data_IF_900473552551
#
_entry.id   IF_900473552551
#
_cell.length_a   1.000
_cell.length_b   1.000
_cell.length_c   1.000
_cell.angle_alpha   90.00
_cell.angle_beta   90.00
_cell.angle_gamma   90.00
#
_symmetry.space_group_name_H-M   'P 1'
#
loop_
_entity.id
_entity.type
_entity.pdbx_description
1 polymer ?
#
# COMPACT_ATOMS: atom_id res chain seq x y z
N UNK A 1 -38.74 4.42 -37.35
CA UNK A 1 -38.40 4.08 -35.99
C UNK A 1 -36.91 3.98 -35.98
N UNK A 2 -36.68 5.67 -35.75
CA UNK A 2 -35.06 6.08 -35.13
C UNK A 2 -35.03 4.99 -33.91
N UNK A 3 -33.78 4.37 -34.28
CA UNK A 3 -33.62 3.56 -32.54
C UNK A 3 -32.86 4.57 -31.51
N UNK A 4 -33.08 4.57 -30.03
CA UNK A 4 -32.42 5.85 -29.07
C UNK A 4 -30.96 5.67 -29.54
N UNK A 5 -30.47 7.00 -29.50
CA UNK A 5 -29.02 7.00 -29.38
C UNK A 5 -28.40 6.66 -27.72
N UNK A 6 -27.85 5.76 -27.77
CA UNK A 6 -27.09 5.71 -26.49
C UNK A 6 -26.49 6.66 -25.90
N UNK A 7 -26.85 7.50 -25.35
CA UNK A 7 -25.44 8.64 -25.20
C UNK A 7 -25.14 7.62 -23.98
N UNK A 8 -23.25 7.55 -24.54
CA UNK A 8 -22.45 6.83 -24.05
C UNK A 8 -21.65 7.88 -22.73
N UNK A 9 -22.62 8.65 -22.52
CA UNK A 9 -21.93 10.04 -21.58
C UNK A 9 -23.04 9.45 -20.11
N UNK A 10 -22.25 8.29 -19.36
CA UNK A 10 -22.38 7.80 -18.01
C UNK A 10 -21.26 8.69 -17.34
N UNK A 11 -21.49 9.28 -16.26
CA UNK A 11 -20.44 9.29 -15.25
C UNK A 11 -19.19 8.36 -15.56
N UNK A 12 -17.54 9.21 -15.87
CA UNK A 12 -16.76 7.91 -16.41
C UNK A 12 -16.01 6.89 -14.74
N UNK A 13 -16.98 6.18 -14.82
CA UNK A 13 -16.65 4.95 -13.66
C UNK A 13 -14.83 4.98 -13.15
N UNK A 14 -14.26 5.76 -13.83
CA UNK A 14 -13.01 6.16 -13.23
C UNK A 14 -12.67 7.33 -12.42
N UNK A 15 -11.52 7.71 -11.71
CA UNK A 15 -11.16 8.77 -11.32
C UNK A 15 -10.61 9.72 -12.19
N UNK A 16 -10.36 10.82 -12.65
CA UNK A 16 -9.98 11.78 -13.53
C UNK A 16 -8.69 11.83 -13.21
N UNK A 17 -7.61 11.37 -14.41
CA UNK A 17 -5.57 11.72 -13.96
C UNK A 17 -5.27 12.61 -13.21
N UNK A 18 -6.27 13.93 -13.22
CA UNK A 18 -5.53 15.01 -12.07
C UNK A 18 -5.76 14.13 -10.28
N UNK A 19 -6.86 13.33 -10.23
CA UNK A 19 -7.37 13.03 -8.72
C UNK A 19 -6.35 11.74 -8.76
N UNK A 20 -6.15 10.67 -10.14
CA UNK A 20 -5.05 9.56 -9.53
C UNK A 20 -3.89 10.13 -9.67
N UNK A 21 -3.32 11.17 -10.02
CA UNK A 21 -1.92 12.12 -10.13
C UNK A 21 -1.89 13.02 -8.72
N UNK A 22 -2.70 13.16 -7.94
CA UNK A 22 -3.37 13.78 -6.91
C UNK A 22 -3.30 12.91 -5.65
N UNK A 23 -3.47 11.62 -5.69
CA UNK A 23 -3.84 10.79 -5.00
C UNK A 23 -2.23 9.21 -4.75
N UNK A 24 -1.53 9.76 -5.96
CA UNK A 24 -0.17 9.12 -6.07
C UNK A 24 1.00 10.23 -5.24
N UNK A 25 0.87 11.36 -5.78
CA UNK A 25 1.48 12.58 -4.93
C UNK A 25 1.67 12.78 -3.53
N UNK A 26 -0.03 12.57 -2.94
CA UNK A 26 0.30 12.52 -1.81
C UNK A 26 0.33 11.20 -1.23
N UNK A 27 0.42 10.46 -1.71
CA UNK A 27 0.67 9.00 -1.11
C UNK A 27 1.94 8.89 -1.24
N UNK A 28 2.93 9.27 -1.89
CA UNK A 28 4.60 9.70 -1.97
C UNK A 28 4.89 10.25 -0.99
N UNK A 29 4.51 11.68 -0.59
CA UNK A 29 4.63 12.38 0.09
C UNK A 29 4.38 12.08 1.33
N UNK A 30 3.03 11.91 1.90
CA UNK A 30 2.72 11.29 3.47
C UNK A 30 3.35 9.76 3.83
N UNK A 31 3.50 8.88 2.87
CA UNK A 31 4.25 7.91 3.39
C UNK A 31 5.89 8.19 3.52
N UNK A 32 6.75 8.37 2.60
CA UNK A 32 8.00 9.06 2.34
C UNK A 32 8.20 9.71 3.49
N UNK A 33 7.63 10.92 4.13
CA UNK A 33 7.86 11.61 5.64
C UNK A 33 7.42 10.81 6.35
N UNK A 34 6.03 9.33 6.36
CA UNK A 34 6.44 8.66 7.85
C UNK A 34 7.47 7.26 7.64
N UNK A 35 8.42 6.79 6.30
CA UNK A 35 9.43 6.44 5.95
C UNK A 35 10.55 7.10 6.64
N UNK A 36 10.95 8.10 6.37
CA UNK A 36 11.95 8.76 7.21
C UNK A 36 12.12 8.85 8.62
N UNK A 37 10.93 9.17 9.47
CA UNK A 37 10.60 9.09 10.20
C UNK A 37 10.98 7.93 11.07
N UNK A 38 10.54 6.95 10.47
CA UNK A 38 10.36 5.79 11.28
C UNK A 38 11.46 4.61 11.41
N UNK A 39 12.34 5.30 10.43
CA UNK A 39 13.28 4.41 9.70
C UNK A 39 14.69 4.85 10.90
N UNK A 40 14.03 6.24 11.83
CA UNK A 40 15.51 6.98 12.73
C UNK A 40 16.12 5.77 13.63
N UNK A 41 14.79 5.10 14.23
CA UNK A 41 15.28 3.81 15.08
C UNK A 41 16.63 2.75 14.75
N UNK A 42 16.88 2.95 13.37
CA UNK A 42 17.68 1.81 12.36
C UNK A 42 16.39 0.63 12.10
N UNK A 43 17.52 -0.46 11.35
CA UNK A 43 17.08 -2.21 11.07
C UNK A 43 17.14 -2.59 12.27
N UNK A 44 16.50 -3.38 12.08
CA UNK A 44 16.53 -4.76 13.20
C UNK A 44 17.02 -6.28 12.40
N UNK A 45 17.77 -6.85 12.13
CA UNK A 45 18.25 -7.63 11.35
C UNK A 45 18.38 -7.15 10.03
N UNK A 46 18.31 -8.20 9.19
CA UNK A 46 18.16 -7.64 7.52
C UNK A 46 17.54 -7.14 7.09
N UNK A 47 17.18 -5.63 6.90
CA UNK A 47 15.90 -5.10 5.93
C UNK A 47 14.51 -5.33 7.06
N UNK A 48 14.99 -5.07 7.93
CA UNK A 48 13.63 -5.22 8.96
C UNK A 48 13.54 -4.10 9.96
N UNK A 49 12.60 -3.28 9.14
CA UNK A 49 12.39 -1.81 9.23
C UNK A 49 11.09 -1.88 10.36
N UNK A 50 10.71 -0.12 10.07
CA UNK A 50 9.26 0.13 10.80
C UNK A 50 8.81 1.33 9.99
N UNK A 51 8.12 0.29 8.43
CA UNK A 51 7.65 1.08 7.59
C UNK A 51 6.08 1.63 7.99
N UNK A 52 5.51 2.46 7.65
CA UNK A 52 4.24 3.08 8.17
C UNK A 52 3.50 2.48 7.30
N UNK A 53 3.12 1.55 6.70
CA UNK A 53 2.36 0.76 5.92
C UNK A 53 0.66 1.30 5.75
N UNK A 54 0.14 1.71 7.33
CA UNK A 54 -0.96 2.15 7.91
C UNK A 54 -1.12 3.35 6.63
N UNK A 55 -0.43 4.01 6.36
CA UNK A 55 -0.89 5.14 5.67
C UNK A 55 -1.21 5.01 4.59
N UNK A 56 -0.47 4.22 3.18
CA UNK A 56 -0.96 3.95 2.33
C UNK A 56 -2.43 2.30 2.21
N UNK A 57 -2.19 1.91 3.18
CA UNK A 57 -3.65 1.16 3.63
C UNK A 57 -4.52 1.61 3.97
N UNK A 58 -4.82 2.67 4.65
CA UNK A 58 -5.76 3.79 5.21
C UNK A 58 -6.25 4.37 3.99
N UNK A 59 -5.58 4.79 3.46
CA UNK A 59 -5.75 5.51 1.75
C UNK A 59 -6.05 4.90 0.35
N UNK A 60 -5.96 3.15 0.84
CA UNK A 60 -6.35 2.48 -0.08
C UNK A 60 -7.69 1.76 0.33
N UNK A 61 -7.96 1.78 1.80
CA UNK A 61 -8.82 0.88 2.74
C UNK A 61 -10.84 2.12 2.22
N UNK A 62 -10.31 3.72 2.26
CA UNK A 62 -11.05 4.76 1.87
C UNK A 62 -11.61 4.60 0.24
N UNK A 63 -11.24 4.53 -0.16
CA UNK A 63 -11.34 4.22 -1.63
C UNK A 63 -11.27 3.38 -2.49
N UNK A 64 -12.09 3.33 -3.49
CA UNK A 64 -12.17 2.12 -4.45
C UNK A 64 -11.26 1.15 -4.95
N UNK A 65 -11.58 -0.12 -4.86
CA UNK A 65 -10.19 -0.90 -5.28
C UNK A 65 -10.66 -0.42 -7.10
N UNK A 66 -8.97 -0.41 -7.78
CA UNK A 66 -8.36 -0.45 -8.89
C UNK A 66 -7.50 0.63 -9.59
N UNK A 67 -7.69 1.61 -10.38
CA UNK A 67 -6.43 2.60 -10.52
C UNK A 67 -6.17 3.45 -9.18
N UNK A 68 -7.22 3.81 -8.39
CA UNK A 68 -7.10 4.55 -6.86
C UNK A 68 -6.09 3.74 -6.03
N UNK A 69 -6.10 2.32 -5.95
CA UNK A 69 -4.97 1.51 -5.34
C UNK A 69 -3.77 1.55 -6.15
N UNK A 70 -3.55 1.45 -7.49
CA UNK A 70 -2.49 1.30 -8.46
C UNK A 70 -1.65 2.69 -7.71
N UNK A 71 -2.59 3.58 -8.28
CA UNK A 71 -2.20 5.16 -7.71
C UNK A 71 -1.26 5.16 -6.46
N UNK A 72 -2.25 5.19 -5.25
CA UNK A 72 -1.84 4.64 -4.42
C UNK A 72 -0.46 3.98 -3.50
N UNK A 73 -0.45 2.91 -4.19
CA UNK A 73 0.61 1.92 -4.14
C UNK A 73 2.13 2.62 -5.03
N UNK A 74 1.75 3.37 -6.40
CA UNK A 74 2.63 3.57 -6.95
C UNK A 74 3.57 4.89 -6.23
N UNK A 75 2.33 5.86 -5.55
CA UNK A 75 2.74 7.04 -5.27
C UNK A 75 3.81 6.46 -3.89
N UNK A 76 3.31 5.23 -2.99
CA UNK A 76 3.98 4.75 -1.36
C UNK A 76 5.40 4.39 -2.08
N UNK A 77 5.43 3.51 -3.55
CA UNK A 77 6.76 3.27 -4.16
C UNK A 77 7.68 4.11 -4.24
N UNK A 78 7.16 5.13 -5.20
CA UNK A 78 7.75 6.49 -5.58
C UNK A 78 8.44 7.22 -4.27
N UNK A 79 7.54 7.12 -3.44
CA UNK A 79 8.04 7.89 -2.04
C UNK A 79 9.10 6.98 -1.08
N UNK A 80 9.06 5.59 -0.83
CA UNK A 80 10.35 4.85 -0.64
C UNK A 80 11.15 5.41 -1.71
N UNK A 81 11.24 4.77 -2.68
CA UNK A 81 12.53 4.82 -3.48
C UNK A 81 12.90 6.04 -4.12
N UNK A 82 12.66 7.23 -3.65
CA UNK A 82 13.10 8.24 -3.15
C UNK A 82 14.13 8.57 -2.30
N UNK A 83 13.79 7.89 -1.02
CA UNK A 83 14.81 7.79 -0.08
C UNK A 83 16.04 6.59 -0.18
N UNK A 84 15.48 5.70 -1.00
CA UNK A 84 16.72 4.16 -0.63
C UNK A 84 17.64 5.27 -1.93
N UNK A 85 17.00 6.52 -3.09
CA UNK A 85 18.52 6.56 -3.47
C UNK A 85 18.89 8.09 -2.80
N UNK A 86 18.33 8.39 -2.09
CA UNK A 86 18.70 9.35 -0.97
C UNK A 86 20.16 8.95 -0.33
N UNK A 87 19.69 7.41 0.78
CA UNK A 87 20.18 7.06 1.14
C UNK A 87 21.85 5.99 1.16
N UNK A 88 21.60 5.44 -0.55
CA UNK A 88 22.37 5.12 -1.40
C UNK A 88 22.17 3.84 -1.68
N UNK A 89 21.29 3.99 -3.09
CA UNK A 89 20.72 3.40 -4.00
C UNK A 89 21.37 2.01 -4.14
N UNK A 90 20.73 0.86 -3.43
CA UNK A 90 20.91 -0.90 -3.61
C UNK A 90 20.32 -1.42 -4.73
N UNK A 91 20.97 -2.67 -4.92
CA UNK A 91 20.78 -3.43 -6.50
C UNK A 91 19.43 -4.13 -6.12
N UNK A 92 18.61 -4.10 -5.09
CA UNK A 92 17.59 -4.94 -4.81
C UNK A 92 16.54 -3.57 -4.84
N UNK A 93 16.87 -3.02 -4.95
CA UNK A 93 15.53 -1.21 -4.51
C UNK A 93 14.74 -1.52 -6.06
N UNK A 94 14.82 -2.21 -7.51
CA UNK A 94 13.84 -2.11 -8.49
C UNK A 94 13.00 -3.23 -7.65
N UNK A 95 13.29 -4.07 -7.29
CA UNK A 95 12.64 -5.42 -7.09
C UNK A 95 11.72 -4.51 -5.73
N UNK A 96 12.42 -4.36 -4.77
CA UNK A 96 11.58 -3.79 -3.52
C UNK A 96 10.15 -2.82 -4.30
N UNK A 97 10.82 -2.02 -4.95
CA UNK A 97 10.20 -1.32 -5.50
C UNK A 97 8.70 -1.53 -6.04
N UNK A 98 8.83 -2.83 -6.81
CA UNK A 98 7.72 -3.72 -7.61
C UNK A 98 6.92 -4.44 -6.15
N UNK A 99 7.57 -4.86 -5.46
CA UNK A 99 7.08 -5.59 -4.17
C UNK A 99 6.06 -4.48 -3.37
N UNK A 100 6.14 -3.35 -3.35
CA UNK A 100 5.58 -2.67 -2.79
C UNK A 100 4.16 -2.44 -3.48
N UNK A 101 4.58 -1.88 -4.80
CA UNK A 101 3.39 -1.89 -5.94
C UNK A 101 2.05 -3.03 -6.05
N UNK A 102 2.51 -4.23 -5.81
CA UNK A 102 2.28 -5.37 -5.80
C UNK A 102 1.51 -6.09 -4.40
N UNK A 103 2.52 -5.43 -3.14
CA UNK A 103 1.54 -5.42 -2.04
C UNK A 103 0.30 -4.72 -1.33
N UNK A 104 0.78 -3.25 -2.28
CA UNK A 104 -0.42 -2.64 -1.76
C UNK A 104 -2.01 -2.91 -2.81
N UNK A 105 -1.76 -3.40 -4.12
CA UNK A 105 -2.60 -3.78 -4.96
C UNK A 105 -3.10 -5.27 -4.10
N UNK A 106 -2.19 -6.43 -3.51
CA UNK A 106 -2.88 -7.64 -3.10
C UNK A 106 -3.86 -7.01 -1.57
N UNK A 107 -3.43 -6.08 -1.15
CA UNK A 107 -4.12 -5.40 0.03
C UNK A 107 -5.19 -4.89 -0.12
N UNK A 108 -5.56 -3.93 -1.26
CA UNK A 108 -6.61 -3.57 -2.14
C UNK A 108 -7.43 -4.33 -2.36
N UNK A 109 -6.93 -5.67 -2.78
CA UNK A 109 -7.80 -6.97 -3.32
C UNK A 109 -8.35 -7.56 -2.90
N UNK A 110 -7.58 -8.64 -1.48
CA UNK A 110 -8.42 -8.61 -0.69
C UNK A 110 -9.06 -8.01 0.27
N UNK A 111 -9.07 -6.52 0.32
CA UNK A 111 -9.97 -6.02 1.15
C UNK A 111 -11.53 -5.55 0.32
N UNK A 112 -11.19 -5.33 -0.82
CA UNK A 112 -12.17 -4.78 -1.58
C UNK A 112 -12.75 -5.97 -2.68
N UNK A 113 -12.36 -6.83 -2.82
CA UNK A 113 -12.57 -7.95 -3.66
C UNK A 113 -12.88 -9.27 -2.98
N UNK A 114 -12.46 -9.44 -1.73
CA UNK A 114 -12.20 -10.96 -0.86
C UNK A 114 -13.44 -9.95 -0.03
N UNK A 115 -13.21 -10.05 0.90
CA UNK A 115 -13.73 -9.28 2.09
C UNK A 115 -15.27 -9.49 1.93
N UNK A 116 -16.24 -9.66 3.23
CA UNK A 116 -17.76 -9.36 2.50
C UNK A 116 -17.78 -8.10 2.73
N UNK A 117 -16.97 -7.18 3.73
CA UNK A 117 -17.29 -5.82 3.91
C UNK A 117 -15.85 -5.09 4.26
N UNK A 118 -15.33 -3.80 3.61
CA UNK A 118 -13.94 -3.53 3.58
C UNK A 118 -13.64 -2.88 5.47
N UNK A 119 -14.91 -2.54 6.41
CA UNK A 119 -15.08 -2.27 7.41
C UNK A 119 -14.65 -3.78 8.66
N UNK A 120 -15.21 -4.84 8.24
CA UNK A 120 -14.52 -5.93 8.62
C UNK A 120 -13.31 -5.72 9.44
N UNK A 121 -12.97 -6.07 11.03
CA UNK A 121 -11.91 -5.97 11.17
C UNK A 121 -10.78 -7.18 11.20
N UNK A 122 -11.46 -8.17 10.93
CA UNK A 122 -10.83 -9.49 10.86
C UNK A 122 -9.97 -9.26 9.20
N UNK A 123 -10.88 -9.18 8.25
CA UNK A 123 -10.53 -8.73 7.23
C UNK A 123 -9.53 -7.49 6.76
N UNK A 124 -9.18 -6.78 7.66
CA UNK A 124 -8.50 -5.47 7.65
C UNK A 124 -7.13 -6.08 7.88
N UNK A 125 -6.99 -7.00 9.19
CA UNK A 125 -6.12 -7.31 9.52
C UNK A 125 -4.95 -8.55 8.47
N UNK A 126 -6.36 -9.58 7.86
CA UNK A 126 -6.27 -10.50 6.91
C UNK A 126 -5.26 -9.74 5.51
N UNK A 127 -5.94 -8.39 5.23
CA UNK A 127 -5.53 -7.89 4.05
C UNK A 127 -4.11 -6.99 4.33
N UNK A 128 -4.23 -6.83 5.65
CA UNK A 128 -3.02 -5.95 5.82
C UNK A 128 -1.36 -6.95 6.02
N UNK A 129 -1.93 -7.99 6.18
CA UNK A 129 -0.69 -8.86 6.73
C UNK A 129 -0.35 -9.71 5.25
N UNK A 130 -1.71 -9.97 4.15
CA UNK A 130 -1.48 -10.41 3.00
C UNK A 130 -0.57 -9.33 2.37
N UNK A 131 -0.84 -8.56 2.28
CA UNK A 131 -0.16 -7.32 1.00
C UNK A 131 1.04 -6.94 1.89
N UNK A 132 2.02 -7.04 2.99
CA UNK A 132 2.95 -6.87 3.61
C UNK A 132 3.67 -8.40 3.64
N UNK A 133 3.29 -9.12 3.16
CA UNK A 133 3.98 -10.80 3.25
C UNK A 133 4.16 -10.59 1.73
N UNK A 134 3.29 -10.22 0.49
CA UNK A 134 3.84 -9.84 -0.90
C UNK A 134 4.73 -8.77 -1.25
N UNK A 135 4.69 -7.70 -0.44
CA UNK A 135 6.06 -6.93 -0.61
C UNK A 135 7.12 -7.45 0.26
N UNK A 136 6.80 -8.41 1.23
CA UNK A 136 8.16 -8.53 1.72
C UNK A 136 9.06 -10.04 0.89
N UNK A 137 7.86 -10.52 0.43
CA UNK A 137 8.89 -12.10 -0.24
C UNK A 137 9.19 -11.41 -1.65
N UNK A 138 9.14 -10.02 -2.73
CA UNK A 138 9.68 -9.44 -3.51
C UNK A 138 10.66 -9.30 -2.97
N UNK A 139 10.87 -8.47 -1.71
CA UNK A 139 12.29 -8.18 -1.14
C UNK A 139 13.25 -9.06 -1.27
N UNK A 140 12.76 -10.39 -0.49
CA UNK A 140 13.31 -11.36 -0.01
C UNK A 140 13.88 -12.11 -1.28
N UNK A 141 13.16 -12.38 -2.45
CA UNK A 141 13.43 -12.74 -3.78
C UNK A 141 14.76 -12.17 -4.29
N UNK A 142 14.53 -10.54 -3.84
CA UNK A 142 15.87 -9.78 -4.58
C UNK A 142 17.18 -9.88 -3.55
N UNK A 143 17.00 -10.41 -2.21
CA UNK A 143 18.54 -10.88 -1.51
C UNK A 143 18.84 -11.58 -1.80
N UNK A 144 17.70 -13.16 -2.40
CA UNK A 144 18.42 -13.78 -2.99
C UNK A 144 18.96 -14.23 -4.09
N UNK A 145 18.57 -13.31 -5.20
CA UNK A 145 18.86 -12.97 -6.66
C UNK A 145 19.92 -11.89 -6.74
N UNK A 146 20.18 -10.94 -5.73
CA UNK A 146 21.14 -9.90 -6.09
C UNK A 146 22.01 -9.46 -4.90
N UNK A 147 22.04 -9.95 -3.84
CA UNK A 147 22.54 -10.23 -2.49
C UNK A 147 23.44 -11.37 -2.32
N UNK A 148 22.87 -12.63 -3.15
CA UNK A 148 23.23 -13.63 -2.40
C UNK A 148 22.93 -14.16 -0.96
N UNK A 149 21.78 -13.53 -0.01
CA UNK A 149 21.49 -14.12 1.18
C UNK A 149 20.95 -15.40 1.37
N UNK A 150 21.39 -16.22 2.07
CA UNK A 150 20.98 -17.08 2.68
C UNK A 150 19.40 -17.44 2.95
N UNK A 151 18.85 -18.60 2.76
CA UNK A 151 17.48 -18.88 2.76
C UNK A 151 16.84 -18.73 4.28
N UNK A 152 17.61 -18.57 5.30
CA UNK A 152 17.00 -18.62 6.87
C UNK A 152 17.06 -17.11 7.17
N UNK A 153 18.19 -16.33 6.62
CA UNK A 153 18.34 -14.38 6.59
C UNK A 153 16.88 -14.18 5.96
N UNK A 154 16.91 -14.50 4.84
CA UNK A 154 15.73 -14.10 3.98
C UNK A 154 14.45 -14.45 4.30
N UNK A 155 13.93 -15.63 5.08
CA UNK A 155 13.08 -15.98 5.87
C UNK A 155 12.53 -15.37 7.52
N UNK A 156 13.48 -15.09 8.10
CA UNK A 156 13.85 -13.87 9.01
C UNK A 156 13.08 -12.56 8.79
N UNK A 157 13.51 -12.01 7.34
CA UNK A 157 13.77 -10.71 7.20
C UNK A 157 11.95 -10.71 6.44
N UNK A 158 11.38 -11.71 5.19
CA UNK A 158 10.33 -11.98 5.56
C UNK A 158 9.28 -11.66 6.68
N UNK A 159 9.28 -12.64 7.64
CA UNK A 159 8.87 -13.06 9.00
C UNK A 159 8.59 -11.32 9.27
N UNK A 160 9.84 -10.91 9.79
CA UNK A 160 10.21 -9.96 10.08
C UNK A 160 9.14 -8.56 9.65
N UNK A 161 9.38 -8.35 8.68
CA UNK A 161 8.33 -7.51 7.48
C UNK A 161 6.88 -7.65 7.55
N UNK A 162 6.73 -8.73 7.41
CA UNK A 162 5.32 -9.29 7.65
C UNK A 162 4.48 -8.95 9.17
N UNK A 163 5.34 -8.75 10.46
CA UNK A 163 4.94 -8.37 11.57
C UNK A 163 4.64 -6.89 11.57
N UNK A 164 6.17 -6.15 11.18
CA UNK A 164 6.62 -4.51 11.56
C UNK A 164 5.62 -4.30 10.36
N UNK A 165 5.37 -4.31 8.99
CA UNK A 165 5.32 -3.63 8.56
C UNK A 165 3.39 -4.21 8.35
N UNK A 166 3.13 -5.07 8.42
CA UNK A 166 1.45 -5.56 7.93
C UNK A 166 1.07 -5.81 9.25
N UNK A 167 1.62 -6.28 10.14
CA UNK A 167 0.59 -6.12 11.74
C UNK A 167 1.07 -4.75 12.88
N UNK A 168 2.23 -4.55 12.79
CA UNK A 168 2.44 -3.64 14.22
C UNK A 168 2.02 -1.53 13.29
N UNK A 169 2.27 -1.55 12.46
CA UNK A 169 2.70 -0.50 11.77
C UNK A 169 1.43 -0.61 10.33
N UNK A 170 0.75 -1.68 10.22
CA UNK A 170 -0.51 -1.88 9.37
C UNK A 170 -1.71 -1.98 9.79
N UNK A 171 -1.93 -3.28 10.10
CA UNK A 171 -3.23 -3.88 10.33
C UNK A 171 -3.72 -3.16 12.00
N UNK A 172 -3.10 -3.51 13.68
CA UNK A 172 -3.30 -2.73 14.09
C UNK A 172 -3.52 -1.18 13.98
N UNK A 173 -3.23 -0.27 13.85
CA UNK A 173 -3.60 1.39 13.37
C UNK A 173 -4.47 1.49 11.96
N UNK A 174 -4.67 0.50 11.27
CA UNK A 174 -5.73 0.97 10.58
C UNK A 174 -7.08 0.09 11.07
N UNK A 175 -7.13 -1.14 12.04
CA UNK A 175 -8.00 -1.31 12.49
C UNK A 175 -8.60 -0.46 13.42
N UNK A 176 -7.69 0.42 13.95
CA UNK A 176 -8.56 1.68 14.78
C UNK A 176 -8.68 3.05 14.17
N UNK A 177 -7.65 3.09 13.04
CA UNK A 177 -8.24 4.69 12.23
C UNK A 177 -9.46 4.27 11.10
N UNK A 178 -9.34 3.07 10.45
CA UNK A 178 -10.39 3.51 9.63
C UNK A 178 -11.91 3.62 9.75
N UNK A 179 -12.62 3.51 10.98
CA UNK A 179 -13.83 4.14 11.30
C UNK A 179 -13.94 5.49 11.63
N UNK A 180 -12.76 5.88 12.02
CA UNK A 180 -13.12 7.87 12.07
C UNK A 180 -13.15 8.01 10.88
N UNK A 181 -11.79 7.69 10.18
CA UNK A 181 -11.47 8.30 8.80
C UNK A 181 -12.50 7.85 7.60
N UNK A 182 -12.84 6.98 8.00
CA UNK A 182 -14.23 7.10 6.62
C UNK A 182 -15.22 7.53 7.11
N UNK A 183 -15.37 7.88 8.79
CA UNK A 183 -16.85 8.40 8.65
C UNK A 183 -16.55 10.75 8.09
N UNK A 184 -15.02 10.38 8.13
CA UNK A 184 -14.63 12.11 8.27
C UNK A 184 -14.63 12.34 6.47
N UNK A 185 -14.56 10.92 5.38
CA UNK A 185 -14.20 11.00 4.26
C UNK A 185 -15.76 10.95 3.49
N UNK A 186 -16.78 9.91 4.20
CA UNK A 186 -18.05 10.10 3.76
C UNK A 186 -18.87 11.56 4.19
N UNK A 187 -18.59 11.99 5.51
CA UNK A 187 -19.25 13.72 5.37
C UNK A 187 -18.60 14.89 4.04
N UNK A 188 -17.12 14.85 4.05
CA UNK A 188 -16.58 15.82 2.96
C UNK A 188 -16.62 15.35 1.77
N UNK A 189 -16.62 14.18 1.45
CA UNK A 189 -16.58 13.67 -0.31
C UNK A 189 -17.91 12.49 -0.16
N UNK A 190 -19.00 12.81 0.18
CA UNK A 190 -20.43 11.83 -0.61
C UNK A 190 -20.08 10.94 -1.78
N UNK A 191 -19.58 11.47 -2.53
CA UNK A 191 -19.06 10.89 -4.10
C UNK A 191 -17.97 9.92 -3.85
N UNK A 192 -17.59 9.35 -2.89
CA UNK A 192 -15.99 9.07 -2.43
C UNK A 192 -16.50 7.62 -1.81
N UNK A 193 -17.83 7.80 -1.19
CA UNK A 193 -17.66 6.66 0.24
C UNK A 193 -19.35 5.60 -0.55
N UNK A 194 -19.34 5.46 -1.98
CA UNK A 194 -20.52 4.95 -2.37
C UNK A 194 -19.84 3.59 -3.25
#
# INVERSE_FOLDING_TARGET
MSAPESSVDGPDPWPSFRRLLALALLSAVVFGIGVYVAEIPAEIGLDVDFKPFVIPYLLIAVLSFGRSTLAVGFGAAMGEGYLDVAEGYELDDPLGFVGYVVGFLAFGYLLHRVAPRPDDRRWQMLAALGGAFVQAAFEGVAFILLAEADVGTVAASILGNTVTHGLLFGAIPLVVLYPVVRDRVAERLPSVAA
#
